data_IF_441537276445
#
_entry.id   IF_441537276445
#
_cell.length_a   1.000
_cell.length_b   1.000
_cell.length_c   1.000
_cell.angle_alpha   90.00
_cell.angle_beta   90.00
_cell.angle_gamma   90.00
#
_symmetry.space_group_name_H-M   'P 1'
#
loop_
_entity.id
_entity.type
_entity.pdbx_description
1 polymer ?
#
# COMPACT_ATOMS: atom_id res chain seq x y z
N UNK A 1 10.49 22.32 15.72
CA UNK A 1 11.43 22.36 16.31
C UNK A 1 11.81 22.24 17.68
N UNK A 2 12.16 21.69 18.38
CA UNK A 2 12.08 21.76 19.88
C UNK A 2 13.89 21.57 20.86
N UNK A 3 13.99 22.62 21.41
CA UNK A 3 15.44 22.57 21.92
C UNK A 3 15.34 23.18 23.33
N UNK A 4 16.43 22.97 24.14
CA UNK A 4 16.43 23.51 25.20
C UNK A 4 17.60 24.96 25.17
N UNK A 5 17.83 25.15 23.90
CA UNK A 5 18.32 26.61 23.83
C UNK A 5 17.51 28.14 24.18
N UNK A 6 18.19 29.18 23.65
CA UNK A 6 17.49 30.38 23.80
C UNK A 6 16.62 30.70 23.15
N UNK A 7 15.57 31.48 22.83
CA UNK A 7 14.35 31.29 21.40
C UNK A 7 15.31 32.34 20.98
N UNK A 8 15.72 33.37 21.37
CA UNK A 8 16.82 33.94 20.03
C UNK A 8 17.78 33.01 18.84
N UNK A 9 18.53 31.65 19.52
CA UNK A 9 19.10 30.98 18.59
C UNK A 9 18.73 30.25 18.17
N UNK A 10 17.29 29.94 19.08
CA UNK A 10 16.31 28.57 18.38
C UNK A 10 15.27 29.24 16.93
N UNK A 11 15.36 30.49 17.03
CA UNK A 11 14.45 31.42 16.11
C UNK A 11 15.81 31.43 14.73
N UNK A 12 16.82 32.10 15.10
CA UNK A 12 18.07 31.90 14.62
C UNK A 12 18.39 30.77 13.26
N UNK A 13 18.55 29.70 14.33
CA UNK A 13 18.84 28.55 13.23
C UNK A 13 17.62 27.85 12.63
N UNK A 14 16.66 27.97 12.86
CA UNK A 14 15.31 27.39 12.26
C UNK A 14 15.20 28.54 11.48
N UNK A 15 15.33 29.87 10.82
CA UNK A 15 15.55 30.81 9.99
C UNK A 15 16.14 29.98 8.68
N UNK A 16 17.65 29.92 9.36
CA UNK A 16 18.95 29.20 8.56
C UNK A 16 17.99 28.03 8.13
N UNK A 17 17.63 27.02 8.73
CA UNK A 17 16.80 25.67 7.92
C UNK A 17 15.56 25.92 7.36
N UNK A 18 14.88 27.32 6.92
CA UNK A 18 13.87 27.20 6.36
C UNK A 18 12.59 26.76 6.95
N UNK A 19 12.76 27.26 8.04
CA UNK A 19 11.21 26.50 9.08
C UNK A 19 10.30 28.04 8.78
N UNK A 20 8.59 27.65 8.47
CA UNK A 20 8.14 28.70 8.56
C UNK A 20 7.72 29.59 9.52
N UNK A 21 8.15 30.72 9.37
CA UNK A 21 8.32 31.56 10.58
C UNK A 21 7.48 32.59 10.08
N UNK A 22 6.40 32.93 11.21
CA UNK A 22 5.08 33.97 10.43
C UNK A 22 5.71 35.35 10.85
N UNK A 23 6.06 36.53 10.62
CA UNK A 23 6.17 37.95 10.97
C UNK A 23 5.01 38.06 11.92
N UNK A 24 4.45 37.71 13.23
CA UNK A 24 3.27 38.48 13.97
C UNK A 24 2.61 37.89 15.07
N UNK A 25 3.10 36.12 14.50
CA UNK A 25 2.21 35.00 15.37
C UNK A 25 3.31 34.19 16.07
N UNK A 26 3.23 33.98 17.22
CA UNK A 26 3.61 33.29 17.90
C UNK A 26 3.98 32.04 17.15
N UNK A 27 5.04 31.90 16.65
CA UNK A 27 5.99 30.87 15.49
C UNK A 27 7.36 30.30 16.51
N UNK A 28 7.52 30.73 17.81
CA UNK A 28 7.80 30.44 18.71
C UNK A 28 7.03 30.58 20.06
N UNK A 29 7.26 29.19 21.03
CA UNK A 29 7.21 28.86 22.34
C UNK A 29 8.48 28.78 23.49
N UNK A 30 8.22 29.50 24.43
CA UNK A 30 8.86 29.06 25.57
C UNK A 30 8.58 27.76 26.36
N UNK A 31 9.58 27.28 26.96
CA UNK A 31 8.77 26.16 28.20
C UNK A 31 7.85 26.90 29.61
N UNK A 32 8.37 28.07 29.73
CA UNK A 32 7.40 29.24 30.98
C UNK A 32 6.17 29.21 30.29
N UNK A 33 6.12 29.60 28.73
CA UNK A 33 4.85 29.89 27.97
C UNK A 33 3.69 28.77 27.99
N UNK A 34 4.66 27.34 28.15
CA UNK A 34 4.27 26.02 27.74
C UNK A 34 3.21 25.79 29.61
N UNK A 35 4.16 26.31 30.33
CA UNK A 35 3.82 25.65 31.62
C UNK A 35 2.69 26.75 31.93
N UNK A 36 2.13 27.82 31.44
CA UNK A 36 1.68 28.76 31.72
C UNK A 36 0.38 28.31 30.75
N UNK A 37 0.24 27.38 29.85
CA UNK A 37 -0.97 26.85 28.76
C UNK A 37 -1.60 25.54 29.77
N UNK A 38 -3.00 25.94 30.07
CA UNK A 38 -3.71 24.48 29.80
C UNK A 38 -3.45 23.16 28.63
N UNK A 39 -3.68 22.41 28.71
CA UNK A 39 -3.17 21.30 27.79
C UNK A 39 -4.40 21.48 26.55
N UNK A 40 -5.57 22.33 26.86
CA UNK A 40 -6.17 22.49 25.29
C UNK A 40 -6.05 23.96 24.74
N UNK A 41 -5.27 24.58 25.47
CA UNK A 41 -4.64 26.05 25.14
C UNK A 41 -3.18 25.40 24.33
N UNK A 42 -2.63 24.39 24.75
CA UNK A 42 -1.40 23.80 23.85
C UNK A 42 -1.82 23.10 23.13
N UNK A 43 -3.09 22.45 22.51
CA UNK A 43 -3.44 22.10 21.57
C UNK A 43 -3.53 22.50 20.29
N UNK A 44 -4.57 23.78 21.22
CA UNK A 44 -4.88 24.65 20.11
C UNK A 44 -3.96 25.36 19.57
N UNK A 45 -2.52 25.55 20.08
CA UNK A 45 -1.39 26.48 19.86
C UNK A 45 -0.45 25.24 19.37
N UNK A 46 -0.13 24.43 19.32
CA UNK A 46 1.03 23.26 18.65
C UNK A 46 0.80 23.38 16.88
N UNK A 47 -0.24 23.93 16.34
CA UNK A 47 -0.71 23.48 15.27
C UNK A 47 -0.19 25.36 14.29
N UNK A 48 0.20 26.35 15.28
CA UNK A 48 0.83 26.95 14.57
C UNK A 48 2.46 27.63 14.96
N UNK A 49 2.83 26.99 15.57
CA UNK A 49 4.02 26.81 16.53
C UNK A 49 5.31 25.94 15.61
N UNK A 50 6.23 26.47 15.32
CA UNK A 50 7.29 26.21 14.27
C UNK A 50 8.35 25.35 15.25
N UNK A 51 8.83 26.29 16.23
CA UNK A 51 9.97 26.68 17.50
C UNK A 51 9.58 26.23 18.61
N UNK A 52 10.03 25.60 19.49
CA UNK A 52 9.43 25.03 21.11
C UNK A 52 11.41 25.25 21.51
N UNK A 53 11.45 26.49 22.61
CA UNK A 53 12.49 27.33 23.08
C UNK A 53 12.64 26.82 24.52
N UNK A 54 13.88 26.47 25.37
CA UNK A 54 13.91 26.52 26.46
C UNK A 54 13.46 25.30 27.39
N UNK A 55 13.16 24.39 26.58
CA UNK A 55 12.35 23.10 26.85
C UNK A 55 12.99 21.99 27.72
N UNK A 56 12.39 21.58 28.63
CA UNK A 56 12.77 20.63 29.82
C UNK A 56 12.02 18.95 29.03
N UNK A 57 12.30 17.74 29.62
CA UNK A 57 11.54 17.04 29.04
C UNK A 57 10.31 16.94 28.98
N UNK A 58 9.71 17.33 30.28
CA UNK A 58 8.35 17.21 30.67
C UNK A 58 7.59 18.03 29.53
N UNK A 59 8.35 19.46 28.94
CA UNK A 59 7.64 19.69 27.79
C UNK A 59 7.93 19.31 26.71
N UNK A 60 8.64 18.58 26.51
CA UNK A 60 8.80 17.57 25.60
C UNK A 60 7.89 16.94 25.42
N UNK A 61 7.44 16.05 26.14
CA UNK A 61 6.15 15.31 26.44
C UNK A 61 4.88 15.95 26.17
N UNK A 62 4.72 17.10 26.66
CA UNK A 62 3.33 17.69 26.61
C UNK A 62 3.02 18.03 24.95
N UNK A 63 4.32 18.16 24.21
CA UNK A 63 4.44 18.61 23.13
C UNK A 63 3.99 17.50 22.05
N UNK A 64 4.30 16.32 22.36
CA UNK A 64 4.18 15.05 21.55
C UNK A 64 2.63 15.06 21.93
N UNK A 65 2.08 14.88 23.22
CA UNK A 65 0.73 14.43 23.39
C UNK A 65 -0.40 15.36 22.56
N UNK A 66 -0.01 16.50 22.78
CA UNK A 66 -1.11 17.58 22.10
C UNK A 66 -0.54 17.55 20.76
N UNK A 67 0.28 17.16 19.78
CA UNK A 67 -0.04 16.41 18.69
C UNK A 67 -0.81 15.50 18.15
N UNK A 68 -0.45 14.27 19.30
CA UNK A 68 -1.44 12.95 19.30
C UNK A 68 -2.71 13.71 19.48
N UNK A 69 -2.90 14.21 20.59
CA UNK A 69 -4.23 14.85 20.76
C UNK A 69 -5.28 15.31 19.45
N UNK A 70 -4.61 15.94 18.46
CA UNK A 70 -5.23 16.70 17.45
C UNK A 70 -5.18 15.26 15.96
N UNK A 71 -4.83 13.82 16.74
CA UNK A 71 -4.96 12.71 15.74
C UNK A 71 -4.07 12.83 14.51
N UNK A 72 -2.59 13.84 14.90
CA UNK A 72 -1.29 13.84 13.95
C UNK A 72 -0.83 12.11 14.22
N UNK A 73 0.46 11.81 13.23
CA UNK A 73 0.91 10.45 13.86
C UNK A 73 2.07 11.98 14.10
N UNK A 74 2.76 11.32 15.00
CA UNK A 74 4.27 12.06 15.91
C UNK A 74 5.45 11.39 15.85
N UNK A 75 6.26 11.66 14.77
CA UNK A 75 7.55 11.22 14.95
C UNK A 75 8.90 12.43 15.80
N UNK A 76 9.30 11.88 16.99
CA UNK A 76 10.24 12.52 17.42
C UNK A 76 11.82 12.25 17.46
N UNK A 77 12.89 13.30 17.23
CA UNK A 77 13.79 12.83 17.33
C UNK A 77 14.57 13.45 18.54
N UNK A 78 15.91 12.62 18.86
CA UNK A 78 16.50 13.00 20.17
C UNK A 78 17.65 12.42 20.24
N UNK A 79 18.99 12.42 20.67
CA UNK A 79 20.28 11.92 21.26
C UNK A 79 20.31 11.89 23.01
N UNK A 80 19.77 12.36 23.65
CA UNK A 80 20.26 12.53 24.97
C UNK A 80 18.97 11.94 25.77
N UNK A 81 19.87 11.39 26.82
CA UNK A 81 18.70 10.53 27.92
C UNK A 81 17.58 11.16 28.59
N UNK A 82 17.82 12.82 28.40
CA UNK A 82 16.29 13.69 28.15
C UNK A 82 15.20 13.58 27.82
N UNK A 83 15.89 12.54 26.18
CA UNK A 83 14.55 12.79 25.39
C UNK A 83 13.97 11.47 25.38
N UNK A 84 14.73 9.99 25.97
CA UNK A 84 13.96 9.32 26.27
C UNK A 84 12.58 8.64 26.58
N UNK A 85 12.15 9.72 27.48
CA UNK A 85 10.59 9.69 27.65
C UNK A 85 10.09 9.83 26.78
N UNK A 86 10.27 11.28 25.79
CA UNK A 86 9.17 11.69 25.05
C UNK A 86 9.29 10.98 23.06
N UNK A 87 10.80 10.09 23.52
CA UNK A 87 11.39 9.08 22.18
C UNK A 87 9.58 8.17 22.23
N UNK A 88 9.64 7.49 23.36
CA UNK A 88 9.36 6.60 24.03
C UNK A 88 7.38 6.90 23.70
N UNK A 89 7.15 8.11 23.97
CA UNK A 89 5.42 8.57 23.83
C UNK A 89 5.48 8.85 22.30
N UNK A 90 6.38 9.39 21.39
CA UNK A 90 5.75 9.37 20.24
C UNK A 90 5.25 8.28 19.49
N UNK A 91 4.86 8.35 18.26
CA UNK A 91 4.24 7.28 17.82
C UNK A 91 5.43 6.73 16.81
N UNK A 92 6.71 7.34 16.85
CA UNK A 92 7.77 6.98 16.27
C UNK A 92 9.03 7.66 16.81
N UNK A 93 9.48 6.76 17.65
CA UNK A 93 11.14 7.44 18.42
C UNK A 93 12.03 7.44 17.44
N UNK A 94 12.69 8.23 17.37
CA UNK A 94 13.74 8.54 16.62
C UNK A 94 15.39 8.80 17.12
N UNK A 95 16.28 7.88 17.00
CA UNK A 95 17.48 8.38 18.15
C UNK A 95 18.59 8.16 16.98
N UNK A 96 19.71 9.08 17.47
CA UNK A 96 20.96 9.68 16.21
C UNK A 96 22.12 8.08 16.97
N UNK A 97 22.18 7.58 16.02
CA UNK A 97 23.16 6.23 15.94
C UNK A 97 24.81 6.67 16.63
N UNK A 98 25.52 7.65 15.74
CA UNK A 98 26.27 7.84 16.83
C UNK A 98 26.77 9.00 17.61
N UNK A 99 25.89 10.11 17.80
CA UNK A 99 25.50 10.94 18.77
C UNK A 99 24.65 10.86 20.14
N UNK A 100 23.89 9.78 19.38
CA UNK A 100 22.98 9.47 20.36
C UNK A 100 23.28 8.31 21.87
N UNK A 101 23.03 8.78 22.57
CA UNK A 101 23.11 8.07 23.85
C UNK A 101 22.66 6.75 24.35
N UNK A 102 22.88 5.70 24.83
CA UNK A 102 22.89 4.39 25.03
C UNK A 102 20.73 4.04 25.56
N UNK A 103 20.44 4.71 26.23
CA UNK A 103 19.47 5.08 26.59
C UNK A 103 18.31 5.79 25.47
N UNK A 104 18.99 6.46 25.09
CA UNK A 104 18.06 7.21 23.45
C UNK A 104 17.70 6.07 22.46
N UNK A 105 18.75 5.33 22.51
CA UNK A 105 18.70 4.21 21.16
C UNK A 105 17.87 3.16 22.12
N UNK A 106 17.83 3.20 23.22
CA UNK A 106 16.69 1.60 23.76
C UNK A 106 15.35 2.32 23.99
N UNK A 107 15.08 3.88 23.64
CA UNK A 107 13.90 3.76 24.02
C UNK A 107 13.22 4.13 22.70
N UNK A 108 13.99 4.52 21.47
CA UNK A 108 13.73 4.91 20.29
C UNK A 108 13.00 3.66 19.26
N UNK A 109 12.11 3.83 18.38
CA UNK A 109 12.09 2.59 17.22
C UNK A 109 12.78 2.42 15.85
N UNK A 110 13.22 3.95 15.73
CA UNK A 110 14.22 3.74 14.37
C UNK A 110 15.82 4.40 15.09
N UNK A 111 16.74 3.88 14.36
CA UNK A 111 18.34 4.63 15.09
C UNK A 111 18.28 5.11 13.91
N UNK A 112 19.20 5.97 13.20
CA UNK A 112 19.85 7.12 12.38
C UNK A 112 21.67 6.44 12.09
N UNK A 113 21.58 5.31 11.50
CA UNK A 113 23.46 4.88 12.09
C UNK A 113 24.44 6.09 11.36
N UNK A 114 23.83 7.09 10.56
CA UNK A 114 24.89 8.03 9.81
C UNK A 114 24.68 9.12 10.68
N UNK A 115 23.12 9.35 10.95
CA UNK A 115 22.96 10.70 12.13
C UNK A 115 22.59 12.02 11.11
N UNK A 116 22.09 11.15 9.96
CA UNK A 116 21.74 12.14 8.83
C UNK A 116 20.08 11.98 8.93
N UNK A 117 19.72 13.52 9.07
CA UNK A 117 17.73 13.56 8.79
C UNK A 117 17.65 13.33 7.80
N UNK A 118 18.14 13.90 6.20
CA UNK A 118 17.51 12.94 5.21
C UNK A 118 17.62 11.63 5.17
N UNK A 119 17.70 10.83 5.64
CA UNK A 119 17.26 9.07 5.90
C UNK A 119 16.31 9.17 6.49
N UNK A 120 15.58 9.96 7.36
CA UNK A 120 14.12 10.55 7.73
C UNK A 120 13.56 10.19 6.51
N UNK A 121 13.32 10.90 5.45
CA UNK A 121 12.82 11.28 4.51
C UNK A 121 12.86 9.99 3.34
N UNK A 122 13.73 9.19 3.25
CA UNK A 122 13.93 7.66 2.97
C UNK A 122 12.83 6.68 3.42
N UNK A 123 12.95 6.75 5.00
CA UNK A 123 12.30 6.07 5.84
C UNK A 123 10.43 6.67 5.83
N UNK A 124 10.33 7.59 5.55
CA UNK A 124 9.19 8.33 5.25
C UNK A 124 8.75 7.49 4.00
N UNK A 125 9.24 7.80 2.95
CA UNK A 125 9.34 7.15 1.69
C UNK A 125 8.74 6.01 1.22
N UNK A 126 9.56 5.06 1.51
CA UNK A 126 9.68 3.81 1.67
C UNK A 126 8.04 2.82 2.83
N UNK A 127 8.51 3.77 3.79
CA UNK A 127 7.00 3.65 4.65
C UNK A 127 5.56 3.87 4.16
N UNK A 128 5.64 4.87 3.39
CA UNK A 128 4.30 4.70 1.88
C UNK A 128 4.27 3.81 1.54
N UNK A 129 5.38 3.90 0.36
CA UNK A 129 5.27 1.98 -0.31
C UNK A 129 5.08 1.19 -0.40
N UNK A 130 5.32 0.78 1.12
CA UNK A 130 5.03 -0.01 1.88
C UNK A 130 3.49 -0.38 1.89
N UNK A 131 3.02 0.77 2.71
CA UNK A 131 1.57 1.02 2.36
C UNK A 131 0.96 0.55 1.57
N UNK A 132 1.47 1.26 0.46
CA UNK A 132 0.50 1.12 -0.91
C UNK A 132 0.79 -0.54 -1.62
N UNK A 133 1.82 -0.97 -1.39
CA UNK A 133 1.80 -2.61 -1.84
C UNK A 133 1.01 -3.17 -0.82
N UNK A 134 0.90 -3.40 0.28
CA UNK A 134 0.18 -3.72 1.21
C UNK A 134 -1.41 -3.76 0.48
N UNK A 135 -1.92 -3.20 0.34
CA UNK A 135 -3.28 -2.66 -0.64
C UNK A 135 -2.79 -3.42 -1.93
N UNK A 136 -2.05 -3.33 -2.59
CA UNK A 136 -2.35 -4.09 -3.80
C UNK A 136 -2.09 -5.82 -3.41
N UNK A 137 -1.34 -5.99 -2.51
CA UNK A 137 -1.05 -8.26 -2.26
C UNK A 137 -2.17 -8.24 -1.72
N UNK A 138 -2.72 -7.33 -0.81
CA UNK A 138 -4.25 -7.79 -0.06
C UNK A 138 -5.25 -7.85 -1.44
N UNK A 139 -4.92 -6.73 -2.41
CA UNK A 139 -6.35 -7.02 -3.23
C UNK A 139 -6.05 -8.26 -4.04
N UNK A 140 -5.00 -8.98 -4.46
CA UNK A 140 -4.62 -10.11 -5.20
C UNK A 140 -5.14 -11.25 -4.55
N UNK A 141 -4.99 -11.18 -2.86
CA UNK A 141 -4.79 -12.43 -1.91
C UNK A 141 -6.19 -12.67 -1.86
N UNK A 142 -7.08 -11.66 -1.36
CA UNK A 142 -8.45 -11.56 -0.89
C UNK A 142 -9.65 -12.00 -2.29
N UNK A 143 -8.82 -11.65 -3.65
CA UNK A 143 -9.89 -12.06 -5.06
C UNK A 143 -9.64 -13.10 -4.96
N UNK A 144 -8.31 -13.92 -4.82
CA UNK A 144 -8.53 -15.14 -5.16
C UNK A 144 -9.01 -16.38 -3.65
N UNK A 145 -8.87 -15.62 -2.61
CA UNK A 145 -9.69 -16.40 -1.43
C UNK A 145 -11.32 -16.16 -1.89
N UNK A 146 -11.79 -15.04 -2.02
CA UNK A 146 -12.97 -14.91 -2.43
C UNK A 146 -13.66 -15.58 -3.89
N UNK A 147 -12.40 -16.05 -4.64
CA UNK A 147 -12.82 -16.72 -5.77
C UNK A 147 -13.01 -18.50 -5.68
N UNK A 148 -12.14 -18.76 -4.72
CA UNK A 148 -12.17 -20.37 -4.17
C UNK A 148 -13.45 -20.37 -3.58
N UNK A 149 -13.34 -19.47 -2.43
CA UNK A 149 -15.08 -20.05 -1.73
C UNK A 149 -15.91 -19.73 -2.57
N UNK A 150 -15.99 -19.06 -3.42
CA UNK A 150 -16.94 -19.01 -3.79
C UNK A 150 -17.49 -19.95 -4.63
N UNK A 151 -16.30 -20.46 -5.60
CA UNK A 151 -16.14 -21.59 -6.88
C UNK A 151 -16.63 -22.79 -5.78
N UNK A 152 -16.26 -23.06 -5.01
CA UNK A 152 -16.46 -24.25 -4.16
C UNK A 152 -18.18 -23.99 -3.14
N UNK A 153 -18.10 -23.00 -2.96
CA UNK A 153 -19.81 -23.11 -2.56
C UNK A 153 -20.90 -22.82 -3.28
N UNK A 154 -20.62 -22.71 -4.79
CA UNK A 154 -21.58 -22.41 -5.79
C UNK A 154 -21.81 -24.08 -6.18
N UNK A 155 -20.30 -24.72 -6.69
CA UNK A 155 -20.17 -26.73 -7.07
C UNK A 155 -21.24 -26.93 -5.75
N UNK A 156 -21.48 -26.77 -4.57
CA UNK A 156 -21.77 -27.29 -3.97
C UNK A 156 -23.34 -26.93 -3.91
N UNK A 157 -23.61 -25.67 -4.09
CA UNK A 157 -25.15 -25.34 -4.25
C UNK A 157 -25.90 -26.18 -5.11
N UNK A 158 -25.42 -25.91 -6.33
CA UNK A 158 -25.93 -26.80 -7.74
C UNK A 158 -25.89 -27.67 -7.74
N UNK A 159 -25.13 -28.57 -6.27
CA UNK A 159 -25.09 -30.17 -6.87
C UNK A 159 -24.11 -30.78 -7.22
N UNK A 160 -23.57 -30.06 -7.61
CA UNK A 160 -22.45 -30.57 -8.49
C UNK A 160 -21.13 -31.30 -7.62
N UNK A 161 -20.17 -32.01 -8.32
CA UNK A 161 -19.25 -32.40 -7.63
C UNK A 161 -18.22 -31.49 -7.53
N UNK A 162 -17.46 -31.55 -6.63
CA UNK A 162 -15.98 -30.62 -6.34
C UNK A 162 -15.26 -30.73 -7.72
N UNK A 163 -15.19 -29.18 -7.71
CA UNK A 163 -14.60 -28.70 -9.21
C UNK A 163 -12.73 -28.63 -9.11
N UNK A 164 -12.54 -28.90 -7.60
CA UNK A 164 -11.34 -29.00 -7.28
C UNK A 164 -11.23 -29.92 -6.01
N UNK A 165 -10.04 -30.64 -5.79
CA UNK A 165 -9.53 -31.61 -4.91
C UNK A 165 -8.56 -30.93 -3.70
N UNK A 166 -8.59 -31.67 -2.71
CA UNK A 166 -8.04 -30.50 -1.23
C UNK A 166 -6.07 -30.84 -1.63
N UNK A 167 -5.77 -31.46 -2.48
CA UNK A 167 -4.72 -31.54 -2.92
C UNK A 167 -4.31 -29.84 -4.21
N UNK A 168 -5.34 -29.70 -4.54
CA UNK A 168 -5.10 -28.92 -5.71
C UNK A 168 -5.73 -27.46 -4.92
N UNK A 169 -6.40 -27.34 -4.19
CA UNK A 169 -6.62 -26.55 -3.24
C UNK A 169 -5.25 -25.90 -2.39
N UNK A 170 -4.64 -26.90 -1.71
CA UNK A 170 -3.86 -26.36 -0.56
C UNK A 170 -2.20 -25.58 -1.69
N UNK A 171 -2.13 -26.48 -2.95
CA UNK A 171 -1.18 -26.60 -3.53
C UNK A 171 -1.44 -24.92 -4.33
N UNK A 172 -2.82 -24.42 -4.26
CA UNK A 172 -2.80 -22.57 -4.75
C UNK A 172 -2.68 -21.90 -3.34
N UNK A 173 -3.53 -22.78 -2.19
CA UNK A 173 -3.15 -21.70 -1.49
C UNK A 173 -1.93 -21.56 -0.85
N UNK A 174 -0.59 -21.89 -0.75
CA UNK A 174 0.23 -22.58 -0.40
C UNK A 174 1.49 -21.45 -1.33
N UNK A 175 1.54 -22.81 -2.89
CA UNK A 175 2.48 -22.05 -3.40
C UNK A 175 2.00 -21.37 -4.92
N UNK A 176 0.75 -21.28 -5.41
CA UNK A 176 0.52 -20.28 -6.11
C UNK A 176 0.26 -19.03 -6.03
N UNK A 177 -0.32 -18.74 -4.56
CA UNK A 177 -0.68 -17.75 -3.78
C UNK A 177 0.55 -17.01 -3.04
N UNK A 178 0.94 -17.66 -2.11
CA UNK A 178 1.91 -17.31 -1.40
C UNK A 178 3.21 -16.15 -2.21
N UNK A 179 4.13 -16.55 -3.47
CA UNK A 179 4.95 -16.13 -3.32
C UNK A 179 4.62 -14.95 -4.25
N UNK A 180 3.86 -15.17 -5.06
CA UNK A 180 3.19 -13.91 -5.80
C UNK A 180 2.73 -12.94 -4.86
N UNK A 181 2.27 -13.19 -4.13
CA UNK A 181 1.45 -12.01 -3.23
C UNK A 181 2.66 -11.39 -2.64
N UNK A 182 3.70 -12.36 -1.80
CA UNK A 182 5.18 -11.48 -1.14
C UNK A 182 5.67 -10.55 -2.42
N UNK A 183 5.78 -11.15 -3.19
CA UNK A 183 6.87 -10.58 -4.19
C UNK A 183 6.08 -8.86 -4.71
N UNK A 184 4.69 -8.69 -4.14
CA UNK A 184 3.67 -7.85 -4.82
C UNK A 184 4.39 -6.70 -3.46
N UNK A 185 4.23 -7.14 -2.40
CA UNK A 185 5.20 -6.41 -1.19
C UNK A 185 6.02 -5.01 -2.04
N UNK A 186 7.24 -6.37 -2.59
CA UNK A 186 8.31 -5.58 -2.57
C UNK A 186 8.54 -4.71 -4.24
N UNK A 187 7.19 -4.46 -4.43
CA UNK A 187 7.32 -3.46 -5.20
C UNK A 187 7.56 -2.13 -6.03
N UNK A 188 8.36 -1.82 -6.46
CA UNK A 188 8.95 -0.56 -6.54
C UNK A 188 8.56 0.61 -5.94
N UNK A 189 8.80 1.61 -5.59
CA UNK A 189 8.94 2.65 -4.66
C UNK A 189 7.81 3.17 -5.85
N UNK A 190 6.57 4.22 -5.82
CA UNK A 190 5.92 4.95 -6.91
C UNK A 190 6.50 6.36 -6.78
N UNK A 191 7.09 7.25 -7.32
CA UNK A 191 7.36 8.54 -6.99
C UNK A 191 6.57 9.39 -6.65
N UNK A 192 4.92 9.09 -7.44
CA UNK A 192 3.67 9.77 -6.82
C UNK A 192 3.44 9.78 -5.70
N UNK A 193 3.98 8.61 -4.71
CA UNK A 193 3.46 8.51 -3.46
C UNK A 193 3.83 9.70 -2.47
N UNK A 194 5.05 10.34 -2.67
CA UNK A 194 6.03 11.51 -2.24
C UNK A 194 4.78 12.62 -2.13
N UNK A 195 4.02 12.85 -3.30
CA UNK A 195 3.39 14.07 -3.37
C UNK A 195 1.91 13.90 -2.52
N UNK A 196 1.84 12.86 -2.58
CA UNK A 196 0.57 12.71 -1.63
C UNK A 196 0.73 12.83 -0.10
N UNK A 197 -0.23 13.72 0.17
CA UNK A 197 -0.19 14.39 1.77
C UNK A 197 -0.67 12.99 3.07
N UNK A 198 0.11 12.80 3.97
CA UNK A 198 -0.13 11.57 5.24
C UNK A 198 -1.29 11.81 5.18
N UNK A 199 -1.67 10.34 5.30
CA UNK A 199 -2.58 9.20 5.12
C UNK A 199 -3.44 9.69 6.64
N UNK A 200 -4.70 9.52 6.88
CA UNK A 200 -5.02 9.52 8.49
C UNK A 200 -4.90 8.85 9.34
N UNK A 201 -4.81 8.57 9.96
CA UNK A 201 -4.56 7.72 11.21
C UNK A 201 -5.37 6.27 10.97
N UNK A 202 -6.76 6.67 10.89
CA UNK A 202 -7.59 5.58 10.98
C UNK A 202 -8.00 4.98 9.42
N UNK A 203 -7.41 5.71 8.25
CA UNK A 203 -7.72 5.05 7.10
C UNK A 203 -7.46 3.68 6.76
N UNK A 204 -8.16 2.73 6.27
CA UNK A 204 -8.68 1.79 6.74
C UNK A 204 -7.73 0.99 5.03
N UNK A 205 -7.28 -0.07 5.71
CA UNK A 205 -6.58 -0.96 4.28
C UNK A 205 -7.34 -1.05 3.38
N UNK A 206 -8.36 -1.94 3.71
CA UNK A 206 -9.37 -2.24 3.37
C UNK A 206 -10.32 -0.99 2.31
N UNK A 207 -10.20 -0.46 1.29
CA UNK A 207 -11.29 0.70 1.23
C UNK A 207 -12.53 -0.14 0.22
N UNK A 208 -13.91 0.61 -0.20
CA UNK A 208 -14.22 0.35 -0.76
C UNK A 208 -14.58 0.36 -2.07
N UNK A 209 -13.55 0.74 -2.85
CA UNK A 209 -12.44 1.13 -3.95
C UNK A 209 -12.50 -0.45 -4.21
N UNK A 210 -11.03 -0.80 -3.30
CA UNK A 210 -10.46 -2.17 -2.79
C UNK A 210 -11.43 -2.78 -3.12
N UNK A 211 -12.11 -3.29 -2.06
CA UNK A 211 -12.99 -4.22 -2.46
C UNK A 211 -14.05 -4.65 -3.46
N UNK A 212 -14.58 -3.43 -4.18
CA UNK A 212 -15.13 -3.57 -5.54
C UNK A 212 -13.99 -4.17 -6.28
N UNK A 213 -13.05 -4.04 -6.60
CA UNK A 213 -12.02 -4.59 -7.55
C UNK A 213 -11.53 -6.14 -7.05
N UNK A 214 -11.45 -6.46 -5.27
CA UNK A 214 -11.68 -7.70 -5.29
C UNK A 214 -13.07 -8.78 -5.76
N UNK A 215 -13.74 -7.92 -5.58
CA UNK A 215 -15.30 -8.57 -6.11
C UNK A 215 -15.30 -9.04 -7.69
N UNK A 216 -15.06 -7.84 -8.49
CA UNK A 216 -15.40 -7.46 -9.60
C UNK A 216 -14.05 -8.56 -10.69
N UNK A 217 -12.94 -9.22 -9.89
CA UNK A 217 -11.73 -9.87 -10.30
C UNK A 217 -12.36 -11.45 -9.97
N UNK A 218 -12.91 -11.59 -8.64
CA UNK A 218 -13.07 -12.59 -7.71
C UNK A 218 -14.15 -13.22 -8.58
N UNK A 219 -15.45 -12.87 -9.48
CA UNK A 219 -16.64 -12.48 -10.11
C UNK A 219 -16.35 -12.91 -11.59
N UNK A 220 -14.95 -12.56 -12.06
CA UNK A 220 -14.26 -12.87 -13.58
C UNK A 220 -13.78 -14.20 -13.29
N UNK A 221 -13.11 -14.37 -12.18
CA UNK A 221 -12.39 -15.66 -12.34
C UNK A 221 -13.29 -16.86 -11.72
N UNK A 222 -14.50 -16.47 -11.10
CA UNK A 222 -14.90 -17.38 -10.73
C UNK A 222 -16.53 -17.61 -11.91
N UNK A 223 -16.78 -16.72 -12.92
CA UNK A 223 -16.82 -16.98 -14.07
C UNK A 223 -16.96 -17.99 -15.13
N UNK A 224 -15.42 -17.40 -14.83
CA UNK A 224 -14.68 -18.22 -16.27
C UNK A 224 -13.95 -19.74 -15.90
N UNK A 225 -14.00 -19.91 -14.68
CA UNK A 225 -13.44 -21.02 -14.03
C UNK A 225 -14.80 -21.88 -13.83
N UNK A 226 -15.45 -21.65 -13.47
CA UNK A 226 -17.34 -22.58 -13.54
C UNK A 226 -17.72 -22.66 -15.07
N UNK A 227 -17.20 -21.84 -16.00
CA UNK A 227 -17.84 -21.87 -17.68
C UNK A 227 -16.83 -23.12 -17.68
N UNK A 228 -15.37 -23.28 -17.89
CA UNK A 228 -14.85 -24.58 -17.79
C UNK A 228 -15.13 -25.53 -17.19
N UNK A 229 -15.15 -25.61 -16.04
CA UNK A 229 -15.90 -27.03 -15.34
C UNK A 229 -16.94 -27.21 -15.71
N UNK A 230 -17.98 -26.70 -16.22
CA UNK A 230 -19.43 -26.96 -16.92
C UNK A 230 -18.93 -27.44 -18.45
N UNK A 231 -18.11 -26.76 -19.05
CA UNK A 231 -17.93 -27.31 -20.50
C UNK A 231 -17.36 -28.62 -20.16
N UNK A 232 -16.61 -29.03 -19.60
CA UNK A 232 -15.74 -30.08 -19.60
C UNK A 232 -16.31 -31.36 -18.76
N UNK A 233 -17.67 -31.04 -18.24
CA UNK A 233 -18.67 -31.76 -17.50
C UNK A 233 -19.70 -32.35 -18.39
N UNK A 234 -19.34 -33.03 -19.98
CA UNK A 234 -20.14 -33.61 -20.76
C UNK A 234 -20.77 -34.66 -20.14
N UNK A 235 -20.08 -35.68 -19.35
CA UNK A 235 -20.35 -37.18 -19.28
C UNK A 235 -21.22 -36.95 -17.89
N UNK A 236 -20.99 -36.24 -17.48
CA UNK A 236 -21.65 -36.41 -15.81
C UNK A 236 -21.17 -37.05 -14.68
N UNK A 237 -19.74 -37.51 -14.81
CA UNK A 237 -18.82 -37.72 -14.38
C UNK A 237 -17.42 -36.91 -13.84
N UNK A 238 -17.02 -36.34 -12.82
CA UNK A 238 -16.35 -35.69 -12.55
C UNK A 238 -14.54 -36.69 -12.71
N UNK A 239 -13.67 -36.28 -14.44
CA UNK A 239 -12.64 -36.88 -14.41
C UNK A 239 -11.42 -36.39 -13.96
N UNK A 240 -10.61 -37.05 -13.76
CA UNK A 240 -9.21 -36.34 -13.43
C UNK A 240 -8.71 -35.23 -14.29
N UNK A 241 -9.14 -35.59 -15.62
CA UNK A 241 -9.35 -34.16 -16.93
C UNK A 241 -10.00 -32.90 -16.58
N UNK A 242 -11.26 -33.38 -16.19
CA UNK A 242 -12.00 -32.14 -15.79
C UNK A 242 -11.50 -31.46 -14.88
N UNK A 243 -10.86 -31.82 -13.52
CA UNK A 243 -10.60 -31.53 -12.41
C UNK A 243 -9.03 -30.40 -12.53
N UNK A 244 -8.37 -31.29 -13.88
CA UNK A 244 -7.06 -30.58 -14.16
C UNK A 244 -7.25 -29.41 -15.13
N UNK A 245 -8.34 -29.34 -15.92
CA UNK A 245 -8.61 -28.24 -16.47
C UNK A 245 -9.24 -27.15 -15.78
N UNK A 246 -10.21 -27.26 -15.04
CA UNK A 246 -10.42 -26.49 -13.63
C UNK A 246 -9.24 -25.62 -12.85
N UNK A 247 -8.49 -26.66 -12.67
CA UNK A 247 -7.45 -26.02 -11.51
C UNK A 247 -6.03 -25.58 -12.40
N UNK A 248 -5.82 -25.51 -13.52
CA UNK A 248 -5.10 -24.99 -14.06
C UNK A 248 -5.61 -24.01 -14.61
N UNK A 249 -6.94 -24.00 -15.45
CA UNK A 249 -7.94 -22.89 -15.30
C UNK A 249 -7.46 -21.61 -14.16
N UNK A 250 -7.75 -21.77 -12.93
CA UNK A 250 -8.00 -21.00 -11.73
C UNK A 250 -6.57 -20.43 -11.42
N UNK A 251 -5.42 -21.42 -11.59
CA UNK A 251 -3.84 -21.06 -11.40
C UNK A 251 -3.73 -20.15 -12.88
N UNK A 252 -3.85 -20.00 -13.46
CA UNK A 252 -4.02 -19.06 -14.92
C UNK A 252 -4.35 -17.70 -14.69
N UNK A 253 -6.02 -17.63 -14.51
CA UNK A 253 -6.39 -17.06 -13.71
C UNK A 253 -5.80 -15.76 -12.78
N UNK A 254 -5.43 -16.75 -11.97
CA UNK A 254 -4.43 -15.94 -10.42
C UNK A 254 -3.21 -15.15 -11.11
N UNK A 255 -2.40 -15.82 -11.64
CA UNK A 255 -1.18 -15.52 -12.36
C UNK A 255 -1.92 -14.10 -13.30
N UNK A 256 -2.33 -13.85 -13.95
CA UNK A 256 -3.25 -12.55 -14.96
C UNK A 256 -3.33 -11.40 -13.66
N UNK A 257 -4.73 -12.33 -12.72
CA UNK A 257 -4.38 -11.47 -11.42
C UNK A 257 -3.42 -10.43 -10.94
N UNK A 258 -2.56 -11.22 -10.83
CA UNK A 258 -1.36 -11.08 -9.98
C UNK A 258 -0.78 -9.81 -10.75
N UNK A 259 -0.81 -10.24 -11.99
CA UNK A 259 -0.24 -9.32 -13.02
C UNK A 259 -1.14 -7.71 -12.59
N UNK A 260 -2.28 -7.88 -13.20
CA UNK A 260 -3.04 -6.90 -12.95
C UNK A 260 -3.44 -6.44 -11.69
N UNK A 261 -2.58 -6.64 -10.56
CA UNK A 261 -2.85 -6.24 -9.18
C UNK A 261 -1.58 -5.69 -8.41
N UNK A 262 -0.23 -5.68 -9.60
CA UNK A 262 1.40 -4.84 -9.48
C UNK A 262 1.01 -3.22 -9.16
N UNK A 263 -0.37 -2.89 -9.64
CA UNK A 263 -0.70 -1.46 -9.63
C UNK A 263 -2.34 -1.11 -9.79
N UNK A 264 -2.52 -0.21 -8.87
CA UNK A 264 -4.27 0.36 -8.45
C UNK A 264 -4.46 1.19 -9.53
N UNK A 265 -3.67 2.05 -10.09
CA UNK A 265 -3.75 3.05 -10.78
C UNK A 265 -2.69 3.11 -12.58
N UNK A 266 -1.85 2.72 -12.84
CA UNK A 266 -0.94 2.98 -13.76
C UNK A 266 -1.30 1.84 -14.70
N UNK A 267 -1.28 1.65 -15.83
CA UNK A 267 -0.82 0.46 -16.76
C UNK A 267 0.21 -0.18 -16.38
N UNK A 268 -0.06 -1.85 -16.83
CA UNK A 268 1.44 -2.27 -16.70
C UNK A 268 2.37 -2.21 -17.73
N UNK A 269 1.68 -1.32 -18.68
CA UNK A 269 2.56 -0.92 -20.16
C UNK A 269 3.11 0.02 -19.70
N UNK A 270 2.61 1.18 -19.20
CA UNK A 270 3.49 1.91 -18.40
C UNK A 270 4.22 1.73 -17.51
N UNK A 271 4.44 0.76 -16.13
CA UNK A 271 5.17 0.14 -15.07
C UNK A 271 6.70 -0.30 -16.08
N UNK A 272 5.98 -1.23 -16.91
CA UNK A 272 6.98 -2.33 -17.84
C UNK A 272 6.78 -3.68 -17.10
N UNK A 273 7.29 -4.50 -17.83
CA UNK A 273 6.64 -5.95 -16.90
C UNK A 273 8.05 -6.53 -16.18
N UNK A 274 9.39 -5.66 -16.54
CA UNK A 274 10.47 -6.20 -16.12
C UNK A 274 11.01 -5.57 -14.76
N UNK A 275 10.24 -4.59 -14.57
CA UNK A 275 10.27 -3.70 -13.12
C UNK A 275 10.71 -4.64 -11.89
N UNK A 276 9.83 -5.47 -11.34
CA UNK A 276 9.50 -6.17 -10.54
C UNK A 276 10.02 -7.36 -10.64
N UNK A 277 11.41 -7.67 -10.37
CA UNK A 277 12.33 -8.82 -10.89
C UNK A 277 11.70 -10.01 -10.09
N UNK A 278 11.42 -9.95 -8.57
CA UNK A 278 11.17 -10.85 -7.60
C UNK A 278 9.88 -11.44 -8.36
N UNK A 279 8.76 -10.32 -8.55
CA UNK A 279 7.35 -10.67 -8.93
C UNK A 279 7.63 -11.67 -10.18
N UNK A 280 8.17 -11.55 -11.26
CA UNK A 280 8.62 -11.80 -12.32
C UNK A 280 9.51 -13.24 -12.41
N UNK A 281 10.17 -13.66 -11.12
CA UNK A 281 10.46 -14.88 -10.96
C UNK A 281 9.79 -16.34 -9.69
N UNK A 282 8.66 -15.08 -9.29
CA UNK A 282 7.76 -16.18 -8.30
C UNK A 282 6.78 -16.59 -9.34
N UNK A 283 6.01 -15.24 -10.18
CA UNK A 283 5.03 -16.20 -11.48
C UNK A 283 5.31 -17.16 -11.94
N UNK A 284 6.98 -16.85 -12.72
CA UNK A 284 7.83 -17.98 -13.54
C UNK A 284 7.89 -19.36 -13.01
N UNK A 285 8.17 -19.19 -12.04
CA UNK A 285 8.13 -20.21 -10.93
C UNK A 285 6.97 -21.26 -10.65
N UNK A 286 5.85 -20.33 -10.29
CA UNK A 286 4.33 -20.75 -10.25
C UNK A 286 4.09 -21.85 -11.37
N UNK A 287 4.50 -20.78 -13.23
CA UNK A 287 4.13 -21.49 -14.07
C UNK A 287 4.62 -22.98 -14.30
N UNK A 288 6.13 -22.75 -14.21
CA UNK A 288 7.03 -23.82 -14.16
C UNK A 288 6.47 -25.46 -12.73
N UNK A 289 6.26 -24.60 -11.77
CA UNK A 289 4.89 -25.75 -10.97
C UNK A 289 4.38 -26.13 -11.57
N UNK A 290 2.79 -25.19 -12.01
CA UNK A 290 2.25 -25.99 -12.66
C UNK A 290 2.65 -26.68 -13.75
N UNK A 291 3.39 -26.73 -14.63
CA UNK A 291 3.54 -27.30 -15.36
C UNK A 291 4.15 -28.84 -14.96
N UNK A 292 4.97 -28.88 -13.91
CA UNK A 292 5.42 -29.98 -13.45
C UNK A 292 4.32 -30.73 -12.39
N UNK A 293 3.39 -30.23 -12.12
CA UNK A 293 2.01 -30.76 -11.37
C UNK A 293 0.93 -31.71 -12.61
N UNK A 294 1.36 -30.59 -14.10
CA UNK A 294 0.52 -31.55 -15.32
C UNK A 294 1.38 -32.93 -15.58
N UNK A 295 2.92 -32.50 -15.98
CA UNK A 295 3.63 -33.60 -16.71
C UNK A 295 4.08 -34.29 -16.10
N UNK A 296 4.28 -34.45 -14.84
CA UNK A 296 5.77 -35.50 -14.21
C UNK A 296 4.20 -36.20 -12.91
N UNK A 297 4.52 -37.50 -13.36
CA UNK A 297 4.19 -38.65 -13.15
C UNK A 297 3.69 -38.96 -11.87
N UNK A 298 5.08 -38.40 -10.65
CA UNK A 298 5.05 -38.15 -9.44
C UNK A 298 4.23 -37.59 -9.19
N UNK A 299 4.05 -36.13 -9.79
CA UNK A 299 2.88 -35.23 -9.24
C UNK A 299 1.52 -35.91 -9.15
N UNK A 300 1.35 -36.24 -11.13
CA UNK A 300 0.15 -36.72 -11.55
C UNK A 300 -0.83 -37.43 -10.19
N UNK A 301 0.26 -38.15 -9.89
CA UNK A 301 -0.53 -39.24 -8.78
C UNK A 301 -0.75 -38.58 -7.63
N UNK A 302 -0.02 -37.72 -7.26
CA UNK A 302 -0.38 -36.56 -5.41
C UNK A 302 -1.54 -35.82 -5.52
N UNK A 303 -1.82 -35.16 -6.67
CA UNK A 303 -2.42 -33.79 -7.23
C UNK A 303 -3.50 -34.53 -7.71
N UNK A 304 -3.81 -36.03 -8.49
CA UNK A 304 -4.84 -36.60 -9.53
C UNK A 304 -5.14 -35.80 -10.38
N UNK A 305 -3.99 -35.59 -11.38
CA UNK A 305 -4.03 -34.72 -12.55
C UNK A 305 -3.24 -35.84 -13.64
N UNK A 306 -4.00 -35.18 -14.89
CA UNK A 306 -4.10 -35.72 -16.40
C UNK A 306 -3.43 -34.76 -16.93
N UNK A 307 -2.42 -34.92 -17.87
CA UNK A 307 -0.93 -33.94 -18.90
C UNK A 307 -2.91 -33.39 -19.95
N UNK A 308 -2.44 -31.90 -19.97
CA UNK A 308 -3.56 -31.05 -20.66
C UNK A 308 -2.57 -30.90 -22.65
N UNK A 309 -3.30 -30.97 -23.17
CA UNK A 309 -2.99 -30.34 -24.80
C UNK A 309 -2.99 -29.18 -24.93
N UNK A 310 -1.90 -29.10 -25.99
CA UNK A 310 -1.27 -27.49 -26.35
C UNK A 310 -2.70 -26.81 -26.47
N UNK A 311 -3.84 -27.22 -27.57
CA UNK A 311 -4.87 -26.61 -27.62
C UNK A 311 -5.77 -26.28 -26.32
N UNK A 312 -5.77 -27.17 -25.33
CA UNK A 312 -6.55 -26.99 -23.99
C UNK A 312 -5.63 -25.81 -23.73
N UNK A 313 -3.67 -25.96 -22.69
CA UNK A 313 -3.50 -24.46 -22.60
C UNK A 313 -4.00 -23.58 -23.34
N UNK A 314 -3.72 -23.36 -24.40
CA UNK A 314 -3.95 -21.92 -25.22
C UNK A 314 -5.21 -21.74 -25.23
N UNK A 315 -6.32 -22.51 -24.89
CA UNK A 315 -7.51 -22.20 -24.81
C UNK A 315 -7.82 -21.62 -23.40
N UNK A 316 -7.17 -22.06 -22.61
CA UNK A 316 -7.12 -21.56 -21.06
C UNK A 316 -6.42 -20.01 -21.28
N UNK A 317 -4.88 -19.89 -21.66
CA UNK A 317 -4.38 -19.22 -21.30
C UNK A 317 -5.32 -17.82 -21.77
N UNK A 318 -6.26 -18.10 -22.97
CA UNK A 318 -6.27 -16.88 -23.77
C UNK A 318 -7.88 -16.22 -22.90
N UNK A 319 -8.52 -17.58 -22.62
CA UNK A 319 -9.95 -17.60 -21.61
C UNK A 319 -9.30 -16.48 -20.12
N UNK A 320 -8.15 -16.81 -19.56
CA UNK A 320 -7.38 -16.58 -18.49
C UNK A 320 -6.93 -15.25 -18.38
N UNK A 321 -6.60 -14.62 -19.54
CA UNK A 321 -6.37 -13.51 -20.10
C UNK A 321 -7.17 -12.20 -19.68
N UNK A 322 -8.46 -12.07 -20.14
CA UNK A 322 -9.56 -11.64 -19.73
C UNK A 322 -9.62 -10.95 -18.59
N UNK A 323 -9.13 -11.24 -17.42
CA UNK A 323 -9.27 -10.81 -16.08
C UNK A 323 -8.31 -9.66 -15.96
N UNK A 324 -7.02 -9.97 -17.14
CA UNK A 324 -6.16 -8.80 -17.14
C UNK A 324 -6.33 -7.94 -17.62
N UNK A 325 -7.22 -8.08 -19.09
CA UNK A 325 -7.93 -6.81 -19.95
C UNK A 325 -9.04 -6.16 -19.32
N UNK A 326 -9.86 -6.65 -18.14
CA UNK A 326 -10.86 -6.25 -17.92
C UNK A 326 -10.46 -4.87 -16.88
N UNK A 327 -8.96 -5.59 -15.79
CA UNK A 327 -8.18 -4.85 -15.17
C UNK A 327 -7.99 -3.40 -15.84
N UNK A 328 -7.17 -3.74 -17.08
CA UNK A 328 -6.77 -2.61 -17.70
C UNK A 328 -7.65 -1.95 -18.31
N UNK A 329 -8.62 -2.34 -18.91
CA UNK A 329 -9.88 -1.29 -19.30
C UNK A 329 -10.33 -0.34 -18.10
N UNK A 330 -10.12 -0.98 -16.93
CA UNK A 330 -10.80 -0.25 -15.55
C UNK A 330 -9.65 0.99 -15.48
N UNK A 331 -8.20 0.41 -15.61
CA UNK A 331 -7.64 1.78 -14.93
C UNK A 331 -7.44 3.01 -16.56
N UNK A 332 -7.77 2.40 -17.57
CA UNK A 332 -7.77 3.25 -18.47
C UNK A 332 -8.73 4.04 -18.65
N UNK A 333 -10.49 4.01 -18.51
CA UNK A 333 -11.26 4.76 -18.08
C UNK A 333 -10.72 5.32 -17.06
N UNK A 334 -10.20 5.06 -15.51
CA UNK A 334 -10.37 5.71 -14.71
C UNK A 334 -9.31 7.11 -14.64
N UNK A 335 -8.21 6.67 -15.24
CA UNK A 335 -7.53 8.10 -15.71
C UNK A 335 -7.78 8.77 -16.46
N UNK A 336 -8.68 8.55 -17.40
CA UNK A 336 -9.05 9.46 -18.29
C UNK A 336 -10.58 10.37 -17.64
N UNK A 337 -11.48 9.96 -16.90
CA UNK A 337 -11.97 10.23 -15.79
C UNK A 337 -11.66 11.52 -14.85
N UNK A 338 -10.72 11.29 -14.11
CA UNK A 338 -9.37 12.47 -13.13
C UNK A 338 -9.04 13.18 -13.88
N UNK A 339 -8.80 12.95 -15.16
CA UNK A 339 -8.18 13.66 -16.25
C UNK A 339 -9.11 14.75 -16.43
N UNK A 340 -10.20 14.80 -16.68
CA UNK A 340 -11.55 15.72 -17.13
C UNK A 340 -12.09 16.32 -15.70
N UNK A 341 -12.08 15.44 -14.70
CA UNK A 341 -12.72 16.24 -13.89
C UNK A 341 -11.47 17.46 -12.86
N UNK A 342 -9.82 17.09 -13.17
CA UNK A 342 -8.80 18.13 -13.26
C UNK A 342 -8.86 19.32 -14.21
N UNK A 343 -8.97 18.62 -15.29
CA UNK A 343 -9.69 20.00 -16.71
C UNK A 343 -10.84 20.51 -16.54
N UNK A 344 -11.78 19.98 -15.67
CA UNK A 344 -12.71 20.79 -15.60
C UNK A 344 -12.26 21.80 -14.07
N UNK A 345 -12.01 21.48 -13.17
CA UNK A 345 -11.54 22.24 -12.20
C UNK A 345 -10.63 23.32 -12.33
N UNK A 346 -9.20 22.93 -13.08
CA UNK A 346 -8.63 23.90 -13.72
C UNK A 346 -9.06 25.27 -14.58
N UNK A 347 -10.26 24.88 -15.38
CA UNK A 347 -11.38 25.64 -16.47
C UNK A 347 -12.35 26.57 -15.10
N UNK A 348 -12.40 26.42 -14.11
CA UNK A 348 -13.70 27.31 -13.05
C UNK A 348 -12.37 27.75 -12.10
N UNK A 349 -11.15 28.02 -12.23
CA UNK A 349 -10.35 28.94 -11.01
C UNK A 349 -9.28 30.49 -11.21
N UNK A 350 -9.88 30.82 -12.90
CA UNK A 350 -9.14 32.08 -12.95
C UNK A 350 -10.58 33.10 -14.11
N UNK A 351 -10.59 33.40 -13.52
CA UNK A 351 -11.52 34.77 -14.27
C UNK A 351 -10.33 35.70 -13.82
N UNK A 352 -9.85 36.45 -15.33
CA UNK A 352 -9.24 37.55 -15.70
C UNK A 352 -9.47 39.03 -15.51
N UNK A 353 -9.69 39.21 -14.42
CA UNK A 353 -10.21 40.80 -14.62
C UNK A 353 -9.44 41.73 -14.96
N UNK A 354 -9.32 42.56 -16.29
CA UNK A 354 -8.20 43.33 -16.07
C UNK A 354 -8.54 44.76 -15.75
N UNK A 355 -8.16 45.27 -14.30
CA UNK A 355 -8.26 46.03 -14.00
C UNK A 355 -6.76 47.09 -14.20
N UNK A 356 -6.63 48.13 -14.58
CA UNK A 356 -5.73 49.10 -15.15
C UNK A 356 -4.91 49.55 -13.78
N UNK A 357 -4.53 48.86 -13.04
CA UNK A 357 -3.31 48.91 -11.96
C UNK A 357 -3.15 47.85 -11.27
N UNK A 358 -2.19 46.96 -11.54
CA UNK A 358 -1.55 46.20 -11.20
C UNK A 358 -2.32 44.87 -10.59
N UNK A 359 -1.37 43.30 -10.99
CA UNK A 359 -2.38 42.32 -11.05
C UNK A 359 -2.21 41.67 -9.21
N UNK A 360 -3.70 41.45 -9.53
CA UNK A 360 -4.03 40.77 -8.16
C UNK A 360 -4.39 39.54 -8.37
N UNK A 361 -4.24 38.21 -8.03
CA UNK A 361 -5.08 36.85 -8.27
C UNK A 361 -5.78 37.00 -6.52
N UNK A 362 -7.37 36.73 -6.71
CA UNK A 362 -8.50 36.65 -5.97
C UNK A 362 -8.46 35.00 -5.91
N UNK A 363 -7.93 34.18 -4.53
CA UNK A 363 -8.60 32.72 -4.39
C UNK A 363 -9.75 32.70 -3.59
N UNK A 364 -10.43 32.04 -4.34
CA UNK A 364 -11.79 31.34 -3.90
C UNK A 364 -12.07 30.04 -3.05
#
# INVERSE_FOLDING_TARGET
>A
MITGDADATALSIARRLGFPINPGKASCLTGAEIESMTERQLQDAVGHVSVFARTTPKHKMAIVSAFQAKGCIVAMTGDGVNDAPALKLADIGISMGRSGTDVAKEAADMILVDDDFSTILGAVEEGKSIFYNIQNFLTFQLSTSVAALTLIAMATLFGLNNPLNAMQILWINILMDGPPAQSLGVEPVDDEVMKKPPRARDAAILTPLLLRRVLTSAMIIVAGTMFVYVHEMTDGAVTARDTTMTFTTFVFFDMFNALACRSEKKSIFSIGFTTNKMFNFSVMGSIVGQFLVIYMPFFQTVFQTEALTFTDLLGITLLTSSVFWAEEARKFFGSRSQQKIHGRNAGQGFRRVDTEEGEAFEIV
#
